data_IF_688040945440
#
_entry.id   IF_688040945440
#
_cell.length_a   1.000
_cell.length_b   1.000
_cell.length_c   1.000
_cell.angle_alpha   90.00
_cell.angle_beta   90.00
_cell.angle_gamma   90.00
#
_symmetry.space_group_name_H-M   'P 1'
#
loop_
_entity.id
_entity.type
_entity.pdbx_description
1 polymer ?
#
# COMPACT_ATOMS: atom_id res chain seq x y z
N UNK A 1 -23.90 -13.15 5.30
CA UNK A 1 -24.22 -12.38 4.72
C UNK A 1 -23.73 -11.49 6.21
N UNK A 2 -22.56 -10.32 5.92
CA UNK A 2 -22.38 -9.14 7.03
C UNK A 2 -23.06 -8.07 6.54
N UNK A 3 -23.64 -7.71 7.91
CA UNK A 3 -24.75 -6.11 7.62
C UNK A 3 -23.71 -5.16 8.06
N UNK A 4 -22.84 -5.20 8.94
CA UNK A 4 -21.90 -3.91 9.22
C UNK A 4 -20.87 -4.27 9.48
N UNK A 5 -20.01 -3.15 9.34
CA UNK A 5 -18.09 -3.53 10.00
C UNK A 5 -17.81 -2.30 10.49
N UNK A 6 -17.22 -1.73 11.36
CA UNK A 6 -17.64 -0.91 11.88
C UNK A 6 -15.69 -0.63 12.85
N UNK A 7 -15.23 0.19 12.71
CA UNK A 7 -13.51 0.16 13.52
C UNK A 7 -14.05 1.47 14.59
N UNK A 8 -14.55 1.01 16.13
CA UNK A 8 -14.66 1.50 17.33
C UNK A 8 -14.09 1.91 17.37
N UNK A 9 -12.51 1.76 17.50
CA UNK A 9 -11.25 2.13 18.02
C UNK A 9 -10.14 1.23 17.46
N UNK A 10 -9.33 2.09 17.81
CA UNK A 10 -7.83 1.37 17.20
C UNK A 10 -7.64 0.17 16.99
N UNK A 11 -8.19 -0.39 18.27
CA UNK A 11 -7.93 -2.01 18.86
C UNK A 11 -8.97 -2.57 19.00
N UNK A 12 -10.13 -2.25 18.33
CA UNK A 12 -11.40 -2.82 17.90
C UNK A 12 -12.19 -2.45 16.54
N UNK A 13 -12.45 -3.78 16.54
CA UNK A 13 -12.91 -3.63 14.79
C UNK A 13 -14.11 -4.78 15.47
N UNK A 14 -15.62 -4.22 15.16
CA UNK A 14 -16.82 -5.24 15.34
C UNK A 14 -16.96 -5.40 13.75
N UNK A 15 -18.09 -6.62 13.42
CA UNK A 15 -18.55 -7.57 12.18
C UNK A 15 -19.67 -7.56 12.92
N UNK A 16 -21.28 -7.22 12.10
CA UNK A 16 -22.38 -7.63 12.65
C UNK A 16 -22.68 -8.77 11.50
N UNK A 17 -22.95 -9.51 11.36
CA UNK A 17 -23.55 -10.83 10.69
C UNK A 17 -25.15 -10.62 11.28
N UNK A 18 -25.70 -11.17 9.87
CA UNK A 18 -27.16 -11.29 9.95
C UNK A 18 -27.94 -12.33 10.83
N UNK A 19 -27.35 -13.59 10.94
CA UNK A 19 -27.92 -14.74 11.49
C UNK A 19 -27.13 -15.45 12.27
N UNK A 20 -26.90 -16.71 12.88
CA UNK A 20 -26.27 -18.14 13.43
C UNK A 20 -25.09 -18.53 12.23
N UNK A 21 -25.82 -18.76 11.27
CA UNK A 21 -25.57 -19.55 9.95
C UNK A 21 -24.24 -18.56 9.27
N UNK A 22 -24.35 -17.42 9.99
CA UNK A 22 -23.10 -16.59 9.27
C UNK A 22 -21.64 -16.92 9.77
N UNK A 23 -22.17 -16.53 11.28
CA UNK A 23 -21.39 -16.98 12.65
C UNK A 23 -20.45 -18.21 12.49
N UNK A 24 -21.48 -19.26 12.23
CA UNK A 24 -20.82 -20.38 12.03
C UNK A 24 -19.54 -20.19 10.51
N UNK A 25 -20.18 -19.64 9.27
CA UNK A 25 -19.01 -19.33 8.89
C UNK A 25 -18.33 -18.68 8.65
N UNK A 26 -18.30 -17.20 9.58
CA UNK A 26 -17.29 -16.35 10.43
C UNK A 26 -16.22 -17.21 10.81
N UNK A 27 -16.64 -17.96 11.93
CA UNK A 27 -16.07 -19.12 12.95
C UNK A 27 -15.14 -20.06 11.96
N UNK A 28 -15.59 -20.28 10.86
CA UNK A 28 -14.93 -21.49 10.15
C UNK A 28 -13.61 -21.13 9.19
N UNK A 29 -13.66 -19.33 8.82
CA UNK A 29 -13.09 -19.24 8.20
C UNK A 29 -11.99 -18.41 8.76
N UNK A 30 -11.89 -17.38 9.75
CA UNK A 30 -11.49 -16.75 10.75
C UNK A 30 -10.16 -17.38 11.69
N UNK A 31 -11.02 -18.74 11.96
CA UNK A 31 -10.33 -19.36 12.83
C UNK A 31 -9.63 -21.03 12.65
N UNK A 32 -8.93 -21.34 13.42
CA UNK A 32 -8.57 -22.60 13.22
C UNK A 32 -8.56 -23.71 14.34
N UNK A 33 -7.86 -23.24 15.47
CA UNK A 33 -7.82 -24.18 16.96
C UNK A 33 -8.60 -23.51 17.59
N UNK A 34 -8.93 -22.43 18.01
CA UNK A 34 -9.60 -22.00 19.18
C UNK A 34 -11.09 -20.50 19.12
N UNK A 35 -11.65 -21.13 18.47
CA UNK A 35 -12.86 -19.87 18.39
C UNK A 35 -12.75 -18.63 18.80
N UNK A 36 -11.77 -17.99 19.94
CA UNK A 36 -11.76 -16.69 20.37
C UNK A 36 -10.57 -16.41 19.97
N UNK A 37 -10.02 -17.43 18.78
CA UNK A 37 -8.44 -16.25 18.30
C UNK A 37 -8.52 -16.35 17.24
N UNK A 38 -8.14 -15.41 16.50
CA UNK A 38 -7.68 -15.42 14.99
C UNK A 38 -6.51 -15.86 14.25
N UNK A 39 -7.22 -16.77 13.46
CA UNK A 39 -5.97 -17.57 12.41
C UNK A 39 -4.64 -16.45 12.09
N UNK A 40 -3.53 -16.93 12.29
CA UNK A 40 -1.97 -16.29 12.56
C UNK A 40 -1.85 -15.99 11.05
N UNK A 41 -2.59 -16.80 10.01
CA UNK A 41 -2.75 -16.18 8.53
C UNK A 41 -3.05 -15.07 8.46
N UNK A 42 -3.97 -14.21 9.27
CA UNK A 42 -4.81 -13.05 8.51
C UNK A 42 -4.12 -11.82 9.40
N UNK A 43 -3.00 -11.72 10.16
CA UNK A 43 -2.85 -11.59 11.05
C UNK A 43 -1.67 -11.83 11.82
N UNK A 44 -0.42 -10.34 11.49
CA UNK A 44 0.78 -11.06 12.06
C UNK A 44 0.68 -10.98 13.75
N UNK A 45 -0.06 -10.01 14.35
CA UNK A 45 -0.35 -10.88 15.94
C UNK A 45 -1.59 -11.12 16.48
N UNK A 46 -1.64 -11.86 17.68
CA UNK A 46 -2.61 -12.06 17.73
C UNK A 46 -4.04 -11.24 18.06
N UNK A 47 -4.88 -12.00 18.00
CA UNK A 47 -6.17 -11.03 17.62
C UNK A 47 -7.11 -11.91 18.30
N UNK A 48 -7.82 -11.31 19.00
CA UNK A 48 -9.22 -12.45 19.98
C UNK A 48 -10.10 -12.28 19.39
N UNK A 49 -10.94 -12.88 19.30
CA UNK A 49 -12.51 -12.68 19.10
C UNK A 49 -13.73 -12.94 20.24
N UNK A 50 -14.26 -11.94 20.19
CA UNK A 50 -15.18 -12.05 20.80
C UNK A 50 -16.74 -11.96 20.49
N UNK A 51 -18.07 -13.10 21.04
CA UNK A 51 -18.98 -13.23 20.48
C UNK A 51 -20.36 -12.76 21.30
N UNK A 52 -20.90 -11.80 20.94
CA UNK A 52 -22.09 -11.55 21.66
C UNK A 52 -23.65 -11.42 20.73
N UNK A 53 -24.27 -11.67 21.01
CA UNK A 53 -26.04 -12.09 20.05
C UNK A 53 -26.80 -10.45 20.79
N UNK A 54 -27.51 -9.28 19.84
CA UNK A 54 -28.15 -8.20 20.23
C UNK A 54 -29.34 -8.16 18.96
N UNK A 55 -30.40 -7.81 19.60
CA UNK A 55 -31.64 -7.88 18.84
C UNK A 55 -31.67 -9.29 17.76
N UNK A 56 -31.38 -10.31 17.88
CA UNK A 56 -31.37 -11.00 16.49
C UNK A 56 -29.84 -11.01 15.73
N UNK A 57 -29.21 -10.17 16.02
CA UNK A 57 -28.16 -9.91 15.01
C UNK A 57 -26.90 -10.44 15.55
N UNK A 58 -25.92 -11.32 15.51
CA UNK A 58 -24.58 -11.92 15.58
C UNK A 58 -23.56 -10.71 16.31
N UNK A 59 -22.95 -10.40 16.81
CA UNK A 59 -21.23 -9.48 17.13
C UNK A 59 -20.46 -10.01 16.96
N UNK A 60 -19.55 -9.87 16.42
CA UNK A 60 -17.91 -10.50 16.28
C UNK A 60 -17.18 -8.74 16.74
N UNK A 61 -16.48 -9.37 17.92
CA UNK A 61 -15.49 -8.11 18.04
C UNK A 61 -14.26 -8.88 17.99
N UNK A 62 -13.62 -8.14 16.84
CA UNK A 62 -11.85 -8.20 16.76
C UNK A 62 -10.83 -7.59 17.60
N UNK A 63 -9.93 -7.96 18.60
CA UNK A 63 -9.57 -7.27 19.51
C UNK A 63 -7.78 -7.15 19.25
N UNK A 64 -7.64 -6.34 19.25
CA UNK A 64 -5.72 -6.61 18.55
C UNK A 64 -4.95 -5.64 19.89
N UNK A 65 -3.82 -6.16 20.36
CA UNK A 65 -3.48 -5.86 21.48
C UNK A 65 -2.74 -4.36 21.33
N UNK A 66 -2.06 -4.63 19.97
CA UNK A 66 -1.54 -3.17 19.66
C UNK A 66 -2.84 -2.49 18.32
N UNK A 67 -2.49 -1.13 17.81
CA UNK A 67 -3.15 -0.86 16.67
C UNK A 67 -3.48 -1.55 15.97
N UNK A 68 -4.78 -1.71 15.57
CA UNK A 68 -4.93 -1.94 13.68
C UNK A 68 -4.34 -0.81 12.96
N UNK A 69 -3.74 -1.94 11.88
CA UNK A 69 -3.31 -0.99 10.45
C UNK A 69 -4.58 -0.78 9.77
N UNK A 70 -4.46 -0.27 8.65
CA UNK A 70 -5.29 0.05 7.11
C UNK A 70 -5.65 -1.32 6.43
N UNK A 71 -4.14 -1.95 6.28
CA UNK A 71 -3.90 -3.43 6.04
C UNK A 71 -4.65 -4.46 6.77
N UNK A 72 -4.30 -4.61 7.95
CA UNK A 72 -5.52 -5.33 8.93
C UNK A 72 -7.38 -5.35 8.06
N UNK A 73 -7.90 -4.00 7.94
CA UNK A 73 -9.24 -3.62 7.75
C UNK A 73 -9.18 -4.63 6.38
N UNK A 74 -8.25 -3.96 5.08
CA UNK A 74 -8.57 -4.84 3.96
C UNK A 74 -8.13 -5.95 3.73
N UNK A 75 -7.49 -6.80 4.79
CA UNK A 75 -6.69 -8.12 4.85
C UNK A 75 -8.44 -8.47 5.40
N UNK A 76 -8.91 -8.08 6.01
CA UNK A 76 -10.28 -9.16 6.92
C UNK A 76 -11.46 -8.84 5.84
N UNK A 77 -11.38 -7.71 4.69
CA UNK A 77 -12.41 -7.62 3.86
C UNK A 77 -12.24 -8.19 2.85
N UNK A 78 -10.80 -8.54 2.26
CA UNK A 78 -10.08 -9.55 1.42
C UNK A 78 -10.61 -11.18 1.94
N UNK A 79 -10.27 -11.46 2.77
CA UNK A 79 -10.76 -12.55 3.75
C UNK A 79 -12.01 -13.14 3.16
N UNK A 80 -12.91 -11.85 3.77
CA UNK A 80 -14.77 -12.55 4.19
C UNK A 80 -14.58 -12.75 2.29
N UNK A 81 -14.75 -12.13 1.65
CA UNK A 81 -14.97 -11.91 0.25
C UNK A 81 -14.05 -13.61 -0.67
N UNK A 82 -12.88 -13.54 -0.23
CA UNK A 82 -12.37 -14.89 -0.55
C UNK A 82 -12.98 -16.30 -0.31
N UNK A 83 -13.24 -15.66 0.78
CA UNK A 83 -14.02 -17.30 1.17
C UNK A 83 -15.78 -17.17 1.26
N UNK A 84 -16.25 -16.41 0.29
CA UNK A 84 -17.39 -16.44 -0.41
C UNK A 84 -18.54 -15.56 0.92
N UNK A 85 -17.99 -15.14 2.06
CA UNK A 85 -18.87 -14.19 2.92
C UNK A 85 -18.88 -12.82 1.94
N UNK A 86 -20.65 -12.49 2.08
CA UNK A 86 -21.20 -11.29 1.07
C UNK A 86 -21.06 -10.57 2.03
N UNK A 87 -20.21 -9.13 1.51
CA UNK A 87 -20.25 -7.80 2.49
C UNK A 87 -20.69 -7.15 1.31
N UNK A 88 -21.27 -5.96 1.56
CA UNK A 88 -22.48 -4.96 0.22
C UNK A 88 -21.49 -4.07 0.58
N UNK A 89 -21.17 -3.30 -0.80
CA UNK A 89 -20.28 -2.88 -1.35
C UNK A 89 -20.06 -1.50 -0.68
N UNK A 90 -21.87 -0.80 -0.32
CA UNK A 90 -21.72 0.13 1.00
C UNK A 90 -20.70 -0.30 2.16
N UNK A 91 -21.10 -1.17 2.62
CA UNK A 91 -20.41 -1.77 3.76
C UNK A 91 -19.13 -1.96 3.42
N UNK A 92 -18.63 -2.24 2.55
CA UNK A 92 -17.01 -1.89 1.77
C UNK A 92 -16.15 -0.59 2.05
N UNK A 93 -17.18 0.34 1.25
CA UNK A 93 -17.01 1.49 1.16
C UNK A 93 -16.63 2.43 2.50
N UNK A 94 -17.87 2.29 3.07
CA UNK A 94 -18.18 2.74 4.15
C UNK A 94 -16.60 2.26 5.07
N UNK A 95 -16.09 0.95 5.38
CA UNK A 95 -15.32 0.29 6.34
C UNK A 95 -13.60 0.78 5.53
N UNK A 96 -13.99 1.20 4.26
CA UNK A 96 -12.42 1.83 4.12
C UNK A 96 -12.19 3.30 3.98
N UNK A 97 -13.46 4.11 4.02
CA UNK A 97 -13.15 5.30 4.80
C UNK A 97 -13.06 5.27 5.91
N UNK A 98 -13.74 4.73 6.70
CA UNK A 98 -13.32 4.56 8.49
C UNK A 98 -12.39 4.03 8.83
N UNK A 99 -11.44 3.37 7.95
CA UNK A 99 -9.81 2.90 8.33
C UNK A 99 -9.29 4.17 8.17
N UNK A 100 -9.41 4.84 6.90
CA UNK A 100 -8.42 6.33 6.45
C UNK A 100 -8.78 7.50 7.76
N UNK A 101 -10.31 7.64 8.38
CA UNK A 101 -10.41 8.64 9.29
C UNK A 101 -10.25 8.27 10.58
N UNK A 102 -10.63 7.36 11.09
CA UNK A 102 -10.08 7.13 12.58
C UNK A 102 -8.05 6.55 12.48
N UNK A 103 -7.87 7.50 11.80
CA UNK A 103 -6.22 7.25 11.92
C UNK A 103 -5.20 5.99 11.90
N UNK A 104 -6.39 4.97 11.23
CA UNK A 104 -5.48 3.81 11.22
C UNK A 104 -3.67 3.65 10.55
N UNK A 105 -2.76 3.44 11.30
CA UNK A 105 -1.63 3.28 10.07
C UNK A 105 -1.72 3.06 8.57
N UNK A 106 -1.49 4.04 7.67
CA UNK A 106 -1.64 3.54 6.47
C UNK A 106 -0.34 3.86 5.85
N UNK A 107 0.93 3.39 6.54
CA UNK A 107 2.01 3.33 6.03
C UNK A 107 2.11 2.97 4.42
N UNK A 108 2.83 3.97 3.40
CA UNK A 108 2.60 3.30 1.99
C UNK A 108 1.74 2.87 1.09
N UNK A 109 0.43 3.47 1.76
CA UNK A 109 -0.84 4.04 1.18
C UNK A 109 -1.00 5.38 0.83
N UNK A 110 -1.15 6.13 -0.40
CA UNK A 110 -1.70 7.26 -0.55
C UNK A 110 -2.96 7.05 -1.39
N UNK A 111 -3.48 7.68 -0.90
CA UNK A 111 -5.34 8.50 -1.12
C UNK A 111 -5.71 9.07 -2.42
N UNK A 112 -6.78 8.86 -3.14
CA UNK A 112 -7.08 10.03 -3.96
C UNK A 112 -8.40 10.64 -3.65
N UNK A 113 -8.86 11.53 -3.19
CA UNK A 113 -10.34 12.07 -3.04
C UNK A 113 -11.15 12.95 -3.98
N UNK A 114 -12.17 12.82 -4.34
CA UNK A 114 -13.08 13.43 -4.91
C UNK A 114 -14.40 13.69 -4.42
N UNK A 115 -15.12 15.01 -4.02
CA UNK A 115 -16.10 15.60 -3.35
C UNK A 115 -15.76 15.24 -1.92
N UNK A 116 -14.90 15.28 -0.48
CA UNK A 116 -14.48 15.07 0.25
C UNK A 116 -14.03 13.41 0.46
N UNK A 117 -14.53 12.28 -0.21
CA UNK A 117 -14.42 10.75 0.00
C UNK A 117 -13.00 10.08 -1.02
N UNK A 118 -12.53 9.03 -0.22
CA UNK A 118 -11.78 8.46 -0.80
C UNK A 118 -12.35 7.97 -2.05
N UNK A 119 -11.56 7.77 -3.09
CA UNK A 119 -12.11 7.13 -4.08
C UNK A 119 -11.05 5.96 -4.78
N UNK A 120 -9.66 6.15 -4.80
CA UNK A 120 -8.66 5.07 -4.81
C UNK A 120 -7.83 4.98 -3.53
N UNK A 121 -7.52 4.02 -2.84
CA UNK A 121 -6.23 3.72 -2.46
C UNK A 121 -4.82 3.22 -3.56
N UNK A 122 -3.63 3.91 -3.03
CA UNK A 122 -2.78 3.69 -4.85
C UNK A 122 -1.32 3.30 -3.63
N UNK A 123 -0.88 2.59 -4.07
CA UNK A 123 0.24 1.66 -3.72
C UNK A 123 1.66 1.95 -4.66
N UNK A 124 2.70 1.35 -4.24
CA UNK A 124 3.70 1.40 -5.54
C UNK A 124 4.83 0.20 -4.70
N UNK A 125 5.05 -0.69 -5.89
CA UNK A 125 5.68 -2.26 -5.24
C UNK A 125 6.15 -2.64 -6.49
N UNK A 126 7.43 -2.48 -6.67
CA UNK A 126 8.54 -2.82 -7.80
C UNK A 126 8.13 -2.00 -9.21
N UNK A 127 8.55 -1.04 -9.26
CA UNK A 127 7.89 0.19 -9.98
C UNK A 127 6.53 -0.13 -10.67
N UNK A 128 5.41 -0.78 -9.95
CA UNK A 128 4.25 -0.62 -10.28
C UNK A 128 2.89 -0.40 -9.35
N UNK A 129 2.61 1.03 -9.42
CA UNK A 129 1.47 1.41 -9.18
C UNK A 129 0.87 0.77 -9.06
N UNK A 130 -0.50 0.12 -8.14
CA UNK A 130 -1.35 -0.46 -7.91
C UNK A 130 -2.49 0.06 -6.92
N UNK A 131 -3.61 0.49 -7.87
CA UNK A 131 -4.61 0.81 -7.74
C UNK A 131 -5.81 0.38 -7.45
N UNK A 132 -6.47 0.15 -5.82
CA UNK A 132 -7.56 -0.24 -5.77
C UNK A 132 -8.63 0.82 -5.26
N UNK A 133 -9.88 0.83 -5.40
CA UNK A 133 -11.22 1.61 -5.53
C UNK A 133 -11.39 1.30 -4.12
N UNK A 134 -11.68 2.30 -3.54
CA UNK A 134 -12.35 2.47 -2.22
C UNK A 134 -13.96 3.32 -1.99
N UNK A 135 -14.65 3.33 -3.56
CA UNK A 135 -16.27 4.11 -2.91
C UNK A 135 -16.95 3.10 -3.58
N UNK A 136 -17.91 3.09 -3.71
CA UNK A 136 -18.93 2.23 -3.40
C UNK A 136 -19.36 2.18 -5.07
N UNK A 137 -19.30 3.26 -5.59
CA UNK A 137 -20.17 3.08 -6.93
C UNK A 137 -18.70 2.82 -8.27
N UNK A 138 -17.14 2.97 -7.18
CA UNK A 138 -16.01 2.27 -8.25
C UNK A 138 -15.93 1.28 -7.67
N UNK A 139 -16.07 0.36 -6.92
CA UNK A 139 -15.75 -0.73 -6.42
C UNK A 139 -15.13 -2.26 -7.71
N UNK A 140 -16.07 -1.97 -8.18
CA UNK A 140 -16.11 -3.03 -9.14
C UNK A 140 -15.58 -2.89 -10.90
N UNK A 141 -14.95 -1.31 -11.18
CA UNK A 141 -14.79 -0.47 -12.00
C UNK A 141 -15.16 -0.61 -12.88
N UNK A 142 -16.45 -0.58 -13.26
CA UNK A 142 -17.62 -0.79 -14.30
C UNK A 142 -18.53 0.67 -13.94
N UNK A 143 -18.13 1.47 -13.41
CA UNK A 143 -18.47 3.24 -12.99
C UNK A 143 -18.14 3.73 -14.76
N UNK A 144 -18.66 4.72 -15.11
CA UNK A 144 -18.44 5.57 -16.01
C UNK A 144 -17.05 5.95 -15.85
N UNK A 145 -16.68 6.55 -14.90
CA UNK A 145 -15.51 7.20 -14.30
C UNK A 145 -14.61 6.44 -13.91
N UNK A 146 -14.72 5.02 -13.72
CA UNK A 146 -13.80 4.23 -13.59
C UNK A 146 -13.27 3.85 -14.77
N UNK A 147 -14.21 3.13 -16.03
CA UNK A 147 -13.98 3.31 -17.51
C UNK A 147 -13.48 4.41 -18.02
N UNK A 148 -13.59 5.42 -17.69
CA UNK A 148 -12.50 6.66 -18.37
C UNK A 148 -11.51 6.84 -17.96
N UNK A 149 -10.97 6.33 -16.58
CA UNK A 149 -9.54 6.33 -15.85
C UNK A 149 -8.73 5.39 -16.61
N UNK A 150 -9.59 3.86 -17.06
CA UNK A 150 -8.54 2.76 -17.28
C UNK A 150 -8.58 3.34 -18.70
N UNK A 151 -9.94 3.92 -19.52
CA UNK A 151 -9.20 4.03 -20.53
C UNK A 151 -7.90 5.52 -20.75
N UNK A 152 -8.17 6.35 -20.68
CA UNK A 152 -7.30 7.27 -20.47
C UNK A 152 -5.40 6.41 -19.96
N UNK A 153 -5.50 5.86 -18.92
CA UNK A 153 -4.63 5.23 -18.33
C UNK A 153 -4.08 4.11 -19.33
N UNK A 154 -4.65 3.04 -20.17
CA UNK A 154 -4.22 2.54 -21.24
C UNK A 154 -3.49 3.24 -22.75
N UNK A 155 -4.44 4.38 -22.85
CA UNK A 155 -3.70 5.15 -23.88
C UNK A 155 -2.45 5.97 -23.74
N UNK A 156 -1.90 6.24 -22.69
CA UNK A 156 -0.84 6.97 -22.18
C UNK A 156 0.64 6.15 -22.89
N UNK A 157 1.24 6.73 -23.21
CA UNK A 157 2.98 6.23 -24.23
C UNK A 157 3.73 6.33 -22.70
N UNK A 158 3.43 6.57 -21.84
CA UNK A 158 4.54 7.16 -20.43
C UNK A 158 4.97 5.79 -19.64
N UNK A 159 3.78 5.05 -19.78
CA UNK A 159 3.57 3.93 -19.15
C UNK A 159 4.07 2.73 -19.61
N UNK A 160 4.72 1.67 -19.32
CA UNK A 160 4.94 0.33 -19.82
C UNK A 160 4.02 -0.28 -20.05
N UNK A 161 3.02 -0.29 -19.28
CA UNK A 161 1.54 -1.11 -19.45
C UNK A 161 0.67 -0.63 -18.15
N UNK A 162 -0.95 -1.09 -19.03
CA UNK A 162 -1.68 -0.97 -17.83
C UNK A 162 -2.61 -2.17 -17.88
N UNK A 163 -2.81 -2.66 -16.77
CA UNK A 163 -3.23 -4.31 -16.65
C UNK A 163 -4.31 -4.02 -15.68
N UNK A 164 -5.48 -4.40 -16.22
CA UNK A 164 -6.68 -4.38 -14.76
C UNK A 164 -7.46 -5.83 -14.75
N UNK A 165 -6.63 -6.16 -13.43
CA UNK A 165 -6.89 -7.33 -13.28
C UNK A 165 -8.04 -7.74 -11.67
N UNK A 166 -9.05 -8.16 -11.94
CA UNK A 166 -10.47 -8.53 -10.67
C UNK A 166 -10.63 -6.91 -10.32
N UNK A 167 -10.22 -6.33 -9.82
CA UNK A 167 -11.07 -4.74 -9.47
C UNK A 167 -9.84 -4.01 -8.72
N UNK A 168 -8.55 -4.36 -9.49
CA UNK A 168 -7.22 -3.44 -9.34
C UNK A 168 -6.51 -3.22 -10.69
N UNK A 169 -6.07 -2.08 -10.80
CA UNK A 169 -5.70 -1.30 -11.87
C UNK A 169 -3.73 -1.34 -11.45
N UNK A 170 -3.35 -1.87 -12.27
CA UNK A 170 -1.61 -1.70 -12.16
C UNK A 170 -1.18 -1.29 -13.51
N UNK A 171 -0.52 -0.22 -13.03
CA UNK A 171 0.52 0.62 -14.06
C UNK A 171 1.72 0.34 -14.11
N UNK A 172 2.30 -0.59 -14.56
CA UNK A 172 3.98 -0.79 -14.30
C UNK A 172 4.60 0.49 -15.28
N UNK A 173 4.93 1.30 -14.80
CA UNK A 173 6.56 2.02 -14.96
C UNK A 173 7.93 1.73 -15.84
N UNK A 174 8.20 2.29 -16.50
CA UNK A 174 9.48 1.79 -17.91
C UNK A 174 10.28 2.10 -17.00
N UNK A 175 10.21 3.65 -17.57
CA UNK A 175 11.84 4.44 -17.11
C UNK A 175 11.75 6.11 -16.35
N UNK A 176 10.38 6.43 -16.62
CA UNK A 176 9.72 7.86 -16.36
C UNK A 176 8.95 8.04 -15.15
N UNK A 177 9.08 7.98 -14.18
CA UNK A 177 8.33 7.64 -12.94
C UNK A 177 7.37 9.20 -12.77
N UNK A 178 8.40 10.31 -13.14
CA UNK A 178 7.53 11.37 -12.90
C UNK A 178 6.55 11.77 -13.78
N UNK A 179 6.65 11.45 -15.15
CA UNK A 179 5.86 11.45 -16.24
C UNK A 179 4.62 10.40 -16.03
N UNK A 180 4.76 8.94 -15.48
CA UNK A 180 3.62 8.45 -15.74
C UNK A 180 2.76 8.45 -14.16
N UNK A 181 3.46 9.72 -13.27
CA UNK A 181 2.69 10.07 -11.57
C UNK A 181 2.01 11.00 -12.51
N UNK A 182 2.44 11.97 -13.19
CA UNK A 182 2.10 12.88 -13.87
C UNK A 182 0.57 12.94 -14.36
N UNK A 183 0.97 11.58 -15.70
CA UNK A 183 -0.25 11.02 -16.31
C UNK A 183 -1.58 10.17 -15.65
N UNK A 184 -1.11 9.71 -14.56
CA UNK A 184 -2.28 9.22 -13.42
C UNK A 184 -2.83 10.20 -12.51
N UNK A 185 -2.16 11.45 -12.43
CA UNK A 185 -2.43 12.53 -11.44
C UNK A 185 -3.74 13.41 -12.68
N UNK A 186 -3.31 13.34 -14.04
CA UNK A 186 -3.89 14.11 -14.85
C UNK A 186 -5.51 13.16 -14.94
N UNK A 187 -4.94 11.74 -15.47
CA UNK A 187 -6.24 10.51 -15.79
C UNK A 187 -7.72 10.78 -14.61
N UNK A 188 -7.08 11.06 -13.03
CA UNK A 188 -7.78 10.80 -12.59
C UNK A 188 -8.49 12.13 -12.42
N UNK A 189 -8.35 13.04 -12.09
CA UNK A 189 -8.93 14.32 -12.55
C UNK A 189 -10.19 14.54 -13.63
N UNK A 190 -9.40 14.08 -14.79
CA UNK A 190 -9.94 13.91 -16.16
C UNK A 190 -11.66 12.78 -16.03
N UNK A 191 -11.23 11.81 -14.93
CA UNK A 191 -12.17 11.08 -14.91
C UNK A 191 -13.17 11.24 -13.54
N UNK A 192 -12.79 12.64 -12.68
CA UNK A 192 -13.59 13.05 -11.52
C UNK A 192 -13.49 11.98 -10.33
N UNK A 193 -12.29 11.21 -10.10
CA UNK A 193 -12.02 10.44 -9.08
C UNK A 193 -10.69 11.26 -8.70
N UNK A 194 -10.03 12.58 -8.88
CA UNK A 194 -9.45 13.55 -7.69
C UNK A 194 -9.67 15.27 -8.29
N UNK A 195 -9.81 15.39 -7.00
CA UNK A 195 -10.49 16.90 -7.27
C UNK A 195 -8.97 17.80 -7.25
N UNK A 196 -9.29 18.69 -7.88
CA UNK A 196 -8.34 19.53 -8.91
C UNK A 196 -7.09 20.01 -7.53
N UNK A 197 -7.98 20.71 -6.51
CA UNK A 197 -7.24 20.81 -5.14
C UNK A 197 -6.34 20.21 -4.82
N UNK A 198 -6.58 18.63 -4.51
CA UNK A 198 -6.00 17.78 -3.87
C UNK A 198 -4.82 17.59 -4.79
N UNK A 199 -4.94 17.67 -5.79
CA UNK A 199 -3.19 17.71 -7.14
C UNK A 199 -1.96 17.30 -6.60
N UNK A 200 -1.52 18.45 -6.13
CA UNK A 200 -0.56 19.08 -5.59
C UNK A 200 -0.28 17.69 -4.33
N UNK A 201 -1.01 17.57 -3.33
CA UNK A 201 -0.82 16.79 -2.82
C UNK A 201 -0.81 15.62 -2.92
N UNK A 202 -1.58 15.03 -3.67
CA UNK A 202 -1.61 13.70 -4.28
C UNK A 202 -0.09 12.83 -4.72
N UNK A 203 0.51 14.26 -5.81
CA UNK A 203 1.59 14.00 -6.71
C UNK A 203 2.75 13.87 -5.66
N UNK A 204 2.66 14.63 -5.05
CA UNK A 204 3.75 14.97 -3.53
C UNK A 204 4.32 13.44 -3.03
N UNK A 205 2.71 13.10 -2.45
CA UNK A 205 2.66 11.78 -1.74
C UNK A 205 3.47 10.46 -2.50
N UNK A 206 2.50 10.66 -4.05
CA UNK A 206 2.83 9.57 -4.87
C UNK A 206 4.38 9.29 -5.10
N UNK A 207 5.51 11.02 -5.52
CA UNK A 207 6.61 10.54 -5.77
C UNK A 207 7.38 9.75 -4.17
N UNK A 208 6.97 10.44 -3.12
CA UNK A 208 7.55 10.00 -1.81
C UNK A 208 7.34 8.13 -1.73
N UNK A 209 6.64 8.33 -2.23
CA UNK A 209 5.88 6.84 -2.19
C UNK A 209 7.23 5.77 -3.23
N UNK A 210 7.24 6.32 -4.70
CA UNK A 210 7.92 5.90 -5.67
C UNK A 210 9.17 5.70 -5.14
N UNK A 211 9.80 6.73 -4.37
CA UNK A 211 10.89 6.84 -4.14
C UNK A 211 11.27 5.77 -2.68
N UNK A 212 10.43 5.55 -2.11
CA UNK A 212 10.55 4.67 -1.25
C UNK A 212 10.55 3.55 -1.67
N UNK A 213 10.20 2.99 -2.78
CA UNK A 213 9.69 1.39 -3.38
C UNK A 213 11.25 1.47 -3.94
N UNK A 214 11.96 2.10 -4.57
CA UNK A 214 12.86 2.48 -5.65
C UNK A 214 14.19 2.44 -4.65
N UNK A 215 14.01 2.85 -3.13
CA UNK A 215 15.22 2.88 -2.50
C UNK A 215 14.64 1.81 -1.25
N UNK A 216 14.21 0.96 -1.65
CA UNK A 216 14.24 -0.62 -1.26
C UNK A 216 14.46 -1.18 -1.59
N UNK A 217 14.48 -1.44 -3.13
CA UNK A 217 15.28 -1.79 -4.44
C UNK A 217 16.52 -2.12 -4.47
N UNK A 218 16.86 -0.76 -4.07
CA UNK A 218 18.48 -0.33 -3.92
C UNK A 218 19.37 -0.75 -2.75
N UNK A 219 18.66 -0.55 -1.68
CA UNK A 219 19.02 -1.31 -0.69
C UNK A 219 19.20 -2.48 -0.31
N UNK A 220 18.39 -3.43 -1.22
CA UNK A 220 18.61 -4.82 -0.86
C UNK A 220 19.44 -5.01 -2.08
N UNK A 221 20.08 -4.49 -2.93
CA UNK A 221 20.72 -5.01 -3.94
C UNK A 221 22.34 -4.53 -2.89
N UNK A 222 22.46 -3.36 -2.62
CA UNK A 222 23.53 -3.32 -1.44
C UNK A 222 23.78 -4.04 -1.03
N UNK A 223 22.99 -4.29 -0.04
CA UNK A 223 23.12 -5.56 1.14
C UNK A 223 23.51 -6.80 0.84
N UNK A 224 23.52 -7.00 -0.66
CA UNK A 224 23.68 -8.30 -1.31
C UNK A 224 25.60 -8.09 -1.08
N UNK A 225 25.72 -7.39 -1.77
CA UNK A 225 27.61 -7.06 -1.74
C UNK A 225 27.58 -6.83 -0.80
N UNK A 226 27.44 -6.73 0.41
CA UNK A 226 28.40 -6.65 2.16
C UNK A 226 27.95 -8.12 2.17
N UNK A 227 27.54 -9.19 1.58
CA UNK A 227 27.40 -10.32 1.99
C UNK A 227 28.00 -11.43 1.69
N UNK A 228 28.92 -10.63 0.64
CA UNK A 228 29.80 -11.36 -0.33
C UNK A 228 31.33 -12.05 0.34
N UNK A 229 31.34 -13.48 -0.28
CA UNK A 229 32.99 -13.45 0.60
C UNK A 229 34.03 -12.46 0.79
N UNK A 230 35.02 -12.24 1.29
CA UNK A 230 36.09 -11.72 2.04
C UNK A 230 37.23 -11.30 0.43
N UNK A 231 37.23 -12.43 -0.02
CA UNK A 231 37.84 -12.22 -1.47
C UNK A 231 36.94 -11.71 -2.93
N UNK A 232 35.75 -11.33 -2.19
CA UNK A 232 35.18 -11.03 -3.34
C UNK A 232 35.81 -10.07 -4.01
N UNK A 233 36.17 -9.62 -5.49
CA UNK A 233 36.57 -8.24 -5.73
C UNK A 233 35.51 -6.93 -5.49
N UNK A 234 34.31 -6.80 -4.99
CA UNK A 234 33.43 -5.80 -4.44
C UNK A 234 33.71 -5.36 -3.26
N UNK A 235 34.38 -6.17 -2.19
CA UNK A 235 34.47 -6.39 -0.77
C UNK A 235 35.54 -5.03 -0.71
N UNK A 236 36.13 -5.14 -1.59
CA UNK A 236 37.28 -3.92 -1.13
C UNK A 236 36.49 -2.67 -1.05
N UNK A 237 35.26 -2.56 -1.67
CA UNK A 237 34.39 -1.49 -1.36
C UNK A 237 33.17 -1.33 -0.20
N UNK A 238 33.30 -2.26 0.96
CA UNK A 238 32.58 -2.42 1.66
C UNK A 238 31.85 -0.81 3.12
N UNK A 239 33.01 -0.29 2.62
CA UNK A 239 32.72 1.02 3.61
C UNK A 239 31.87 1.74 3.27
N UNK A 240 31.75 2.10 1.31
CA UNK A 240 31.10 2.85 0.82
C UNK A 240 29.48 2.03 0.19
N UNK A 241 29.49 0.66 0.56
CA UNK A 241 28.11 -0.01 0.29
C UNK A 241 27.65 0.04 1.66
N UNK A 242 28.66 0.04 2.85
CA UNK A 242 27.65 0.00 4.38
C UNK A 242 27.43 1.53 4.20
N UNK A 243 28.09 2.65 4.06
CA UNK A 243 27.35 4.19 3.99
C UNK A 243 26.14 3.92 3.12
N UNK A 244 26.43 3.05 2.19
CA UNK A 244 24.55 3.61 1.81
C UNK A 244 23.63 2.79 2.16
N UNK A 245 23.89 1.97 2.38
CA UNK A 245 23.01 0.93 3.27
C UNK A 245 22.54 1.85 4.83
N UNK A 246 23.50 2.56 5.66
CA UNK A 246 23.05 3.08 6.38
C UNK A 246 22.17 4.43 6.13
N UNK A 247 22.28 5.55 5.51
CA UNK A 247 21.62 6.08 4.36
C UNK A 247 20.44 5.71 4.25
N UNK A 248 20.12 4.77 3.35
CA UNK A 248 19.15 3.98 2.89
C UNK A 248 17.71 3.43 4.02
N UNK A 249 18.72 2.83 5.31
CA UNK A 249 17.95 2.01 6.73
C UNK A 249 17.34 3.56 7.45
N UNK A 250 18.61 4.46 7.50
CA UNK A 250 17.66 5.56 8.14
C UNK A 250 16.93 6.56 7.22
N UNK A 251 16.96 6.63 6.22
CA UNK A 251 15.37 7.08 5.32
C UNK A 251 14.50 5.87 5.54
N UNK A 252 14.37 4.43 5.37
CA UNK A 252 13.16 3.57 5.50
C UNK A 252 12.64 4.12 6.64
N UNK A 253 13.32 4.21 7.97
CA UNK A 253 13.40 4.47 9.58
C UNK A 253 12.40 5.98 9.55
N UNK A 254 12.67 6.79 8.78
CA UNK A 254 12.51 7.98 9.15
C UNK A 254 11.68 8.86 7.93
N UNK A 255 11.69 8.39 6.93
CA UNK A 255 10.42 8.70 5.61
C UNK A 255 11.08 9.97 4.72
N UNK A 256 12.31 10.57 5.57
CA UNK A 256 12.91 11.90 4.86
C UNK A 256 13.67 11.59 3.46
N UNK A 257 13.02 11.91 2.68
CA UNK A 257 14.02 11.78 1.11
C UNK A 257 15.17 12.70 1.18
N UNK A 258 14.46 14.18 1.30
CA UNK A 258 15.29 15.57 1.18
C UNK A 258 16.51 15.36 1.69
N UNK A 259 16.98 14.78 2.90
CA UNK A 259 17.76 14.51 3.85
C UNK A 259 18.81 13.11 3.22
N UNK A 260 17.98 11.91 2.77
CA UNK A 260 18.34 10.95 2.14
C UNK A 260 19.86 11.53 0.85
N UNK A 261 18.88 12.28 -0.07
CA UNK A 261 19.52 12.18 -0.84
C UNK A 261 20.47 13.75 -0.86
N UNK A 262 20.53 14.35 0.32
CA UNK A 262 21.88 15.35 0.69
C UNK A 262 22.60 14.09 1.03
N UNK A 263 22.63 13.52 1.80
CA UNK A 263 23.63 12.23 1.97
C UNK A 263 24.37 11.78 1.37
N UNK A 264 23.43 11.16 0.17
CA UNK A 264 23.65 10.38 -0.88
C UNK A 264 24.56 11.08 -2.12
N UNK A 265 24.52 12.38 -2.16
CA UNK A 265 25.34 13.42 -2.99
C UNK A 265 26.07 13.87 -2.15
N UNK A 266 26.31 13.80 -0.98
CA UNK A 266 27.85 13.93 -0.32
C UNK A 266 28.52 12.80 -0.07
N UNK A 267 27.84 11.49 -0.21
CA UNK A 267 29.03 9.91 -0.34
C UNK A 267 29.39 10.71 -1.62
N UNK A 268 28.85 10.40 -2.91
CA UNK A 268 28.74 10.69 -4.01
C UNK A 268 30.14 11.15 -4.71
N UNK A 269 29.91 12.47 -3.92
CA UNK A 269 31.36 13.27 -4.18
C UNK A 269 32.73 12.93 -3.74
N UNK A 270 32.62 11.85 -2.18
CA UNK A 270 33.91 11.07 -2.06
C UNK A 270 34.05 9.92 -2.69
N UNK A 271 33.37 9.41 -3.69
CA UNK A 271 33.37 8.03 -4.67
C UNK A 271 34.36 8.59 -5.35
N UNK A 272 34.95 7.52 -5.35
CA UNK A 272 36.79 7.14 -6.46
C UNK A 272 36.07 6.69 -7.61
N UNK A 273 36.63 7.12 -9.07
CA UNK A 273 36.31 7.02 -10.56
C UNK A 273 36.13 5.80 -10.57
N UNK A 274 37.13 4.80 -10.12
CA UNK A 274 37.41 3.46 -10.37
C UNK A 274 36.33 2.89 -9.06
N UNK A 275 35.28 3.19 -8.59
CA UNK A 275 34.39 2.28 -8.03
C UNK A 275 32.98 1.48 -8.93
N UNK A 276 33.12 0.20 -9.04
CA UNK A 276 32.38 -0.06 -9.87
C UNK A 276 30.77 0.58 -9.92
N UNK A 277 30.59 0.72 -11.07
CA UNK A 277 28.99 1.06 -11.56
C UNK A 277 27.75 0.23 -10.97
N UNK A 278 27.98 -0.18 -9.91
CA UNK A 278 26.74 -1.39 -9.55
C UNK A 278 26.40 -0.77 -8.23
N UNK A 279 27.68 -0.18 -8.17
CA UNK A 279 27.48 0.57 -6.31
C UNK A 279 27.05 2.09 -6.77
N UNK A 280 27.70 3.03 -7.77
CA UNK A 280 27.36 3.99 -8.07
C UNK A 280 26.00 4.40 -8.74
N UNK A 281 25.93 3.19 -9.38
CA UNK A 281 24.46 3.76 -10.34
C UNK A 281 23.13 3.68 -9.12
N UNK A 282 23.03 3.00 -8.11
CA UNK A 282 22.48 3.28 -6.71
C UNK A 282 22.50 4.33 -6.80
N UNK A 283 23.40 5.33 -6.25
CA UNK A 283 23.52 6.65 -6.08
C UNK A 283 22.50 7.75 -6.85
N UNK A 284 23.27 7.37 -8.46
CA UNK A 284 23.11 7.95 -9.46
C UNK A 284 21.26 7.66 -9.82
N UNK A 285 20.91 6.62 -9.69
CA UNK A 285 19.33 5.94 -9.84
C UNK A 285 18.49 7.57 -9.15
N UNK A 286 18.61 6.90 -7.46
CA UNK A 286 17.63 7.48 -6.09
C UNK A 286 18.05 9.32 -6.25
N UNK A 287 19.44 9.43 -6.47
CA UNK A 287 19.48 11.34 -6.51
C UNK A 287 18.75 11.61 -8.08
N UNK A 288 19.02 10.74 -9.02
CA UNK A 288 17.96 11.46 -10.31
C UNK A 288 16.72 11.19 -9.60
N UNK A 289 16.45 10.40 -9.05
CA UNK A 289 14.52 10.06 -9.50
C UNK A 289 14.16 11.31 -7.98
N UNK A 290 14.71 12.26 -6.97
CA UNK A 290 14.20 12.82 -6.57
C UNK A 290 14.65 14.53 -7.14
#
# INVERSE_FOLDING_TARGET
>A
MTKNISIVSRNLITIELIDKQDLENFIKIFTVLDKHVAAKTLFTEEVRIRYKQQDSIEIVDLLKSSDFTYYDVENVLHHLSKHGMKVPSSVIAHTLFSACNHALESKGIVLSFFGGSPQFNIRVNKNTFIMTPMSEENLELNSQNSETLIELLKSEKSMYDCVVKENIINIVVNYEIHQTINSIIKSLIQSCLLAKEEELKLKEQLRELAFKDQAFVEYSSIKTINRYPQNHPLRKYENITKSIEDILCNFIANENSEFAIEQLNRLNSKVSPDTPRIITKTIDKLVKFH
#
